data_IF_791170892549
#
_entry.id   IF_791170892549
#
_cell.length_a   1.000
_cell.length_b   1.000
_cell.length_c   1.000
_cell.angle_alpha   90.00
_cell.angle_beta   90.00
_cell.angle_gamma   90.00
#
_symmetry.space_group_name_H-M   'P 1'
#
loop_
_entity.id
_entity.type
_entity.pdbx_description
1 polymer ?
#
# COMPACT_ATOMS: atom_id res chain seq x y z
N UNK A 1 -7.40 -7.02 -13.47
CA UNK A 1 -8.11 -8.12 -14.94
C UNK A 1 -7.94 -6.82 -15.80
N UNK A 2 -8.20 -6.98 -17.05
CA UNK A 2 -8.03 -6.30 -17.89
C UNK A 2 -9.79 -6.14 -18.70
N UNK A 3 -9.56 -4.67 -18.82
CA UNK A 3 -10.61 -4.10 -18.96
C UNK A 3 -10.67 -3.36 -20.85
N UNK A 4 -12.01 -2.94 -21.50
CA UNK A 4 -12.30 -2.82 -22.39
C UNK A 4 -11.69 -1.61 -22.43
N UNK A 5 -10.83 -1.04 -23.42
CA UNK A 5 -10.88 0.39 -23.71
C UNK A 5 -12.31 1.29 -23.71
N UNK A 6 -12.35 2.76 -23.55
CA UNK A 6 -13.43 3.71 -23.55
C UNK A 6 -14.01 3.44 -25.00
N UNK A 7 -15.21 3.25 -24.78
CA UNK A 7 -16.21 3.01 -26.17
C UNK A 7 -16.00 2.26 -26.98
N UNK A 8 -15.62 1.04 -26.44
CA UNK A 8 -15.51 -0.19 -27.09
C UNK A 8 -16.42 -1.34 -25.91
N UNK A 9 -16.60 -1.15 -25.11
CA UNK A 9 -17.20 -2.12 -24.02
C UNK A 9 -18.53 -3.02 -24.63
N UNK A 10 -19.20 -2.38 -25.59
CA UNK A 10 -20.11 -2.96 -26.56
C UNK A 10 -19.54 -3.11 -27.56
N UNK A 11 -18.62 -3.29 -28.19
CA UNK A 11 -18.06 -4.17 -29.53
C UNK A 11 -18.41 -5.94 -29.67
N UNK A 12 -18.10 -6.76 -30.49
CA UNK A 12 -18.05 -8.08 -30.49
C UNK A 12 -16.93 -8.83 -29.60
N UNK A 13 -17.33 -9.53 -28.97
CA UNK A 13 -16.17 -10.25 -28.21
C UNK A 13 -14.89 -10.56 -29.21
N UNK A 14 -14.90 -10.95 -29.95
CA UNK A 14 -13.84 -11.22 -31.35
C UNK A 14 -12.94 -10.05 -31.57
N UNK A 15 -13.42 -8.71 -31.45
CA UNK A 15 -13.25 -7.47 -31.65
C UNK A 15 -12.42 -6.93 -30.46
N UNK A 16 -13.23 -7.17 -28.60
CA UNK A 16 -12.36 -6.33 -28.17
C UNK A 16 -11.20 -7.86 -28.20
N UNK A 17 -11.17 -8.49 -27.91
CA UNK A 17 -9.91 -10.12 -27.85
C UNK A 17 -8.63 -9.76 -28.82
N UNK A 18 -8.96 -8.55 -29.22
CA UNK A 18 -7.94 -8.25 -30.71
C UNK A 18 -6.94 -7.51 -29.32
N UNK A 19 -7.37 -7.14 -28.63
CA UNK A 19 -6.74 -6.07 -27.48
C UNK A 19 -6.10 -6.83 -26.45
N UNK A 20 -6.31 -8.29 -26.21
CA UNK A 20 -5.72 -8.36 -24.75
C UNK A 20 -4.33 -8.38 -24.84
N UNK A 21 -3.84 -8.20 -23.50
CA UNK A 21 -2.49 -7.96 -23.46
C UNK A 21 -1.96 -8.87 -22.12
N UNK A 22 -0.60 -9.10 -21.92
CA UNK A 22 -0.30 -9.79 -20.49
C UNK A 22 0.12 -8.74 -19.55
N UNK A 23 0.26 -8.97 -18.31
CA UNK A 23 0.05 -7.95 -17.03
C UNK A 23 0.53 -8.35 -16.20
N UNK A 24 1.94 -7.89 -15.28
CA UNK A 24 2.53 -8.32 -14.30
C UNK A 24 2.26 -7.07 -13.26
N UNK A 25 1.17 -7.35 -12.48
CA UNK A 25 0.68 -6.46 -11.30
C UNK A 25 1.87 -6.10 -10.38
N UNK A 26 2.66 -5.37 -10.12
CA UNK A 26 3.29 -4.46 -8.69
C UNK A 26 3.29 -5.18 -7.72
N UNK A 27 1.80 -5.56 -7.09
CA UNK A 27 1.48 -6.15 -6.05
C UNK A 27 1.83 -6.95 -6.17
N UNK A 28 1.54 -8.49 -7.35
CA UNK A 28 2.15 -9.72 -6.79
C UNK A 28 3.94 -9.69 -6.95
N UNK A 29 4.30 -8.71 -7.31
CA UNK A 29 5.52 -9.05 -7.16
C UNK A 29 6.54 -8.49 -5.91
N UNK A 30 5.46 -7.49 -5.92
CA UNK A 30 5.58 -7.11 -4.17
C UNK A 30 5.23 -8.17 -3.03
N UNK A 31 4.08 -8.90 -2.91
CA UNK A 31 3.69 -9.87 -2.39
C UNK A 31 5.00 -11.55 -2.24
N UNK A 32 5.24 -11.42 -3.55
CA UNK A 32 6.46 -12.60 -4.01
C UNK A 32 7.23 -12.17 -3.41
N UNK A 33 8.28 -11.03 -2.85
CA UNK A 33 9.49 -10.38 -2.41
C UNK A 33 8.73 -10.92 -0.69
N UNK A 34 7.58 -10.23 -0.21
CA UNK A 34 7.45 -10.37 0.82
C UNK A 34 7.82 -11.85 1.63
N UNK A 35 6.70 -12.93 0.72
CA UNK A 35 6.89 -13.83 1.15
C UNK A 35 8.32 -15.05 1.19
N UNK A 36 9.38 -14.83 -0.02
CA UNK A 36 10.22 -14.95 0.06
C UNK A 36 11.02 -14.23 1.52
N UNK A 37 11.02 -13.30 1.49
CA UNK A 37 11.64 -12.76 2.62
C UNK A 37 11.30 -12.71 4.07
N UNK A 38 9.97 -13.53 3.97
CA UNK A 38 9.29 -14.44 5.45
C UNK A 38 8.89 -12.94 6.25
N UNK A 39 8.18 -11.82 5.56
CA UNK A 39 7.68 -10.36 5.93
C UNK A 39 6.98 -10.83 7.55
N UNK A 40 7.40 -9.97 8.62
CA UNK A 40 6.27 -9.75 9.35
C UNK A 40 5.81 -8.70 9.54
N UNK A 41 5.50 -7.70 8.56
CA UNK A 41 5.05 -6.25 8.70
C UNK A 41 4.49 -6.19 7.45
N UNK A 42 3.87 -7.38 7.00
CA UNK A 42 3.13 -7.12 5.67
C UNK A 42 1.95 -8.36 5.80
N UNK A 43 1.14 -8.57 5.07
CA UNK A 43 0.19 -9.43 4.96
C UNK A 43 1.43 -11.24 4.67
N UNK A 44 0.52 -11.79 4.82
CA UNK A 44 0.95 -13.32 4.18
C UNK A 44 0.79 -13.42 3.14
N UNK A 45 1.32 -13.75 2.12
CA UNK A 45 0.22 -14.55 0.42
C UNK A 45 -0.20 -15.55 1.02
N UNK A 46 -1.43 -15.92 0.54
CA UNK A 46 -2.18 -16.96 0.35
C UNK A 46 -1.67 -17.90 -0.79
N UNK A 47 -2.01 -17.11 -1.58
CA UNK A 47 -2.26 -17.50 -3.11
C UNK A 47 -2.09 -16.54 -4.33
N UNK A 48 -1.90 -16.84 -5.44
CA UNK A 48 -1.87 -16.35 -6.34
C UNK A 48 -1.96 -16.94 -7.60
N UNK A 49 -3.02 -16.40 -8.25
CA UNK A 49 -3.18 -17.38 -9.68
C UNK A 49 -3.28 -16.08 -10.90
N UNK A 50 -2.46 -16.89 -11.84
CA UNK A 50 -2.55 -15.39 -13.49
C UNK A 50 -3.56 -16.64 -14.12
N UNK A 51 -4.11 -15.86 -14.79
CA UNK A 51 -5.31 -16.64 -15.70
C UNK A 51 -5.75 -15.76 -16.70
N UNK A 52 -6.31 -15.96 -17.75
CA UNK A 52 -7.10 -15.50 -18.77
C UNK A 52 -8.51 -15.34 -18.81
N UNK A 53 -8.94 -14.21 -19.41
CA UNK A 53 -10.47 -14.27 -19.51
C UNK A 53 -10.99 -14.95 -20.58
N UNK A 54 -12.24 -15.80 -20.26
CA UNK A 54 -12.75 -16.77 -20.96
C UNK A 54 -13.61 -15.99 -22.15
N UNK A 55 -14.10 -16.71 -23.13
CA UNK A 55 -14.62 -15.84 -24.47
C UNK A 55 -15.96 -15.00 -23.55
N UNK A 56 -16.40 -14.60 -22.91
CA UNK A 56 -17.48 -13.91 -22.11
C UNK A 56 -16.81 -13.01 -21.41
N UNK A 57 -15.98 -13.19 -21.08
CA UNK A 57 -15.22 -12.56 -20.24
C UNK A 57 -15.13 -10.66 -20.99
N UNK A 58 -14.47 -9.63 -20.02
CA UNK A 58 -15.17 -8.40 -20.69
C UNK A 58 -13.62 -8.22 -21.73
N UNK A 59 -12.67 -9.04 -21.72
CA UNK A 59 -11.65 -8.50 -22.44
C UNK A 59 -11.01 -9.95 -22.81
N UNK A 60 -11.62 -10.75 -23.52
CA UNK A 60 -11.47 -12.36 -24.04
C UNK A 60 -9.82 -13.01 -24.67
N UNK A 61 -9.67 -13.64 -23.95
CA UNK A 61 -8.15 -13.69 -23.89
C UNK A 61 -6.82 -12.71 -23.34
N UNK A 62 -7.61 -11.44 -22.73
CA UNK A 62 -7.34 -10.61 -21.96
C UNK A 62 -6.71 -11.10 -20.32
N UNK A 63 -5.71 -10.77 -19.53
CA UNK A 63 -5.74 -11.02 -18.54
C UNK A 63 -6.56 -10.84 -17.27
N UNK A 64 -6.96 -12.12 -16.08
CA UNK A 64 -7.34 -11.89 -14.93
C UNK A 64 -5.92 -12.48 -13.84
N UNK A 65 -6.50 -11.86 -12.91
CA UNK A 65 -5.14 -11.96 -11.65
C UNK A 65 -5.75 -12.06 -10.36
N UNK A 66 -6.18 -13.34 -9.85
CA UNK A 66 -6.11 -13.24 -8.53
C UNK A 66 -5.17 -13.26 -7.35
N UNK A 67 -5.00 -12.73 -6.14
CA UNK A 67 -4.34 -12.57 -5.51
C UNK A 67 -4.70 -12.23 -3.85
N UNK A 68 -4.49 -13.84 -3.38
CA UNK A 68 -5.22 -13.84 -1.65
C UNK A 68 -4.00 -13.40 -0.74
N UNK A 69 -4.30 -12.36 0.34
CA UNK A 69 -3.71 -12.28 1.05
C UNK A 69 -4.39 -12.21 2.56
N UNK A 70 -3.87 -12.44 3.42
CA UNK A 70 -3.93 -12.85 4.85
C UNK A 70 -4.61 -11.91 5.20
N UNK A 71 -5.97 -11.72 5.79
CA UNK A 71 -6.29 -10.88 7.25
C UNK A 71 -6.02 -10.54 8.17
N UNK A 72 -4.85 -9.40 8.14
CA UNK A 72 -4.07 -9.42 9.77
C UNK A 72 -5.07 -8.96 10.65
N UNK A 73 -5.16 -9.01 11.94
CA UNK A 73 -6.13 -8.21 13.40
C UNK A 73 -5.18 -6.97 13.36
N UNK A 74 -6.18 -6.09 13.66
CA UNK A 74 -6.07 -4.51 14.19
C UNK A 74 -6.95 -3.43 13.33
N UNK A 75 -6.76 -2.19 14.04
CA UNK A 75 -7.54 -1.34 12.82
C UNK A 75 -6.76 -1.28 11.99
N UNK A 76 -7.38 -0.69 11.01
CA UNK A 76 -7.18 0.11 9.80
C UNK A 76 -7.43 1.42 9.96
N UNK A 77 -6.37 2.26 9.75
CA UNK A 77 -5.60 3.41 10.10
C UNK A 77 -6.58 4.76 9.27
N UNK A 78 -7.00 4.39 8.62
CA UNK A 78 -7.61 5.34 7.46
C UNK A 78 -8.28 4.98 6.58
N UNK A 79 -8.91 5.52 5.67
CA UNK A 79 -9.93 5.35 4.14
C UNK A 79 -9.71 6.26 3.28
N UNK A 80 -9.60 5.91 2.00
CA UNK A 80 -9.93 7.31 0.96
C UNK A 80 -9.41 8.78 1.27
N UNK A 81 -10.66 8.95 2.39
CA UNK A 81 -10.77 10.90 2.74
C UNK A 81 -9.59 10.89 3.57
N UNK A 82 -8.69 9.67 4.27
CA UNK A 82 -7.67 10.67 5.28
C UNK A 82 -7.47 8.84 6.40
N UNK A 83 -7.01 9.37 7.65
CA UNK A 83 -6.37 8.34 9.00
C UNK A 83 -7.08 8.97 9.42
N UNK A 84 -8.60 8.78 9.62
CA UNK A 84 -9.54 9.38 10.66
C UNK A 84 -9.73 8.43 11.24
N UNK A 85 -9.25 7.33 11.29
CA UNK A 85 -9.41 5.94 12.85
C UNK A 85 -7.99 6.22 13.46
N UNK A 86 -7.22 7.02 13.15
CA UNK A 86 -5.61 7.50 13.69
C UNK A 86 -5.91 8.33 14.21
N UNK A 87 -6.63 9.15 13.82
CA UNK A 87 -6.61 10.71 14.47
C UNK A 87 -7.76 10.92 15.72
N UNK A 88 -8.52 9.45 15.74
CA UNK A 88 -9.29 9.35 16.91
C UNK A 88 -8.96 8.61 18.33
N UNK A 89 -7.25 8.26 17.67
CA UNK A 89 -7.24 7.46 18.71
C UNK A 89 -6.38 8.82 20.01
N UNK A 90 -6.17 8.38 21.41
CA UNK A 90 -5.21 9.21 22.11
C UNK A 90 -3.94 8.81 21.89
N UNK A 91 -3.00 10.33 21.95
CA UNK A 91 -1.99 11.01 21.83
C UNK A 91 -1.16 9.51 22.20
N UNK A 92 -1.34 9.19 23.51
CA UNK A 92 -0.02 8.01 23.50
C UNK A 92 0.12 6.71 22.39
N UNK A 93 -1.13 6.88 22.00
CA UNK A 93 -1.01 5.60 20.73
C UNK A 93 -1.16 5.64 19.63
N UNK A 94 -1.49 7.31 19.56
CA UNK A 94 -0.56 7.69 17.95
C UNK A 94 1.04 8.02 18.07
N UNK A 95 1.32 7.87 19.15
CA UNK A 95 2.58 7.72 19.16
C UNK A 95 3.14 6.72 19.03
N UNK A 96 2.78 5.59 19.64
CA UNK A 96 3.20 4.48 19.62
C UNK A 96 3.19 4.22 18.03
N UNK A 97 2.09 4.19 17.25
CA UNK A 97 1.72 3.94 15.93
C UNK A 97 2.71 4.64 14.75
N UNK A 98 3.43 5.93 15.26
CA UNK A 98 4.56 6.41 14.62
C UNK A 98 5.79 5.30 15.07
N UNK A 99 6.25 5.23 16.18
CA UNK A 99 7.03 4.57 16.64
C UNK A 99 6.94 2.46 15.44
N UNK A 100 6.23 2.08 15.88
CA UNK A 100 5.81 0.88 14.62
C UNK A 100 5.73 1.29 13.43
N UNK A 101 5.22 2.37 13.01
CA UNK A 101 5.11 2.82 11.23
C UNK A 101 6.89 2.77 11.29
N UNK A 102 7.67 3.91 11.50
CA UNK A 102 8.70 3.69 11.10
C UNK A 102 9.84 2.46 11.10
N UNK A 103 9.64 1.63 12.22
CA UNK A 103 10.15 0.27 12.11
C UNK A 103 9.75 -0.49 11.31
N UNK A 104 8.50 -0.74 10.98
CA UNK A 104 7.62 -1.56 10.30
C UNK A 104 8.19 -0.99 8.27
N UNK A 105 7.95 0.43 8.04
CA UNK A 105 8.13 0.92 7.10
C UNK A 105 9.99 0.73 6.83
N UNK A 106 10.88 0.83 7.60
CA UNK A 106 12.43 0.64 7.03
C UNK A 106 12.44 -0.85 6.81
N UNK A 107 11.80 -1.61 7.84
CA UNK A 107 11.23 -3.18 7.13
C UNK A 107 11.55 -3.48 6.13
N UNK A 108 10.08 -2.71 5.31
CA UNK A 108 9.95 -2.52 4.15
C UNK A 108 11.29 -2.39 3.09
N UNK A 109 11.12 -1.31 3.46
CA UNK A 109 12.35 -0.66 2.37
C UNK A 109 13.99 -1.23 2.35
N UNK A 110 14.28 -2.21 3.50
CA UNK A 110 15.31 -2.70 3.54
C UNK A 110 14.86 -4.68 2.79
N UNK A 111 13.90 -4.80 2.50
CA UNK A 111 13.34 -5.55 1.38
C UNK A 111 13.38 -5.35 0.24
N UNK A 112 13.93 -3.94 -0.35
CA UNK A 112 13.94 -3.43 -1.96
C UNK A 112 12.46 -3.08 -2.32
N UNK A 113 11.48 -2.18 -1.41
CA UNK A 113 10.34 -1.81 -1.40
C UNK A 113 10.18 -0.70 -1.27
N UNK A 114 9.92 0.88 -1.64
CA UNK A 114 9.29 1.87 -1.32
C UNK A 114 7.89 2.28 -1.56
N UNK A 115 6.92 1.57 -0.23
CA UNK A 115 5.64 1.67 -0.44
C UNK A 115 5.09 2.91 -0.86
N UNK A 116 4.50 3.21 -1.76
CA UNK A 116 3.66 4.79 -2.46
C UNK A 116 2.66 4.92 -1.11
N UNK A 117 2.67 6.14 -0.59
CA UNK A 117 1.67 6.58 0.46
C UNK A 117 0.33 6.55 0.54
N UNK A 118 -0.27 6.14 1.83
CA UNK A 118 -1.72 6.76 2.32
C UNK A 118 -2.03 5.64 3.22
N UNK A 119 -2.76 6.05 4.18
CA UNK A 119 -3.12 5.75 5.58
C UNK A 119 -4.41 4.49 4.84
N UNK A 120 -5.37 4.31 4.62
CA UNK A 120 -5.76 3.34 4.17
C UNK A 120 -5.29 1.94 3.72
N UNK A 121 -3.89 1.91 3.82
CA UNK A 121 -3.00 0.87 3.72
C UNK A 121 -2.06 0.50 4.74
N UNK A 122 -2.49 0.57 5.90
CA UNK A 122 -2.12 0.60 7.43
C UNK A 122 -3.03 -0.16 8.38
N UNK A 123 -2.23 -1.23 9.02
CA UNK A 123 -3.45 -1.80 9.90
C UNK A 123 -2.51 -1.79 11.32
N UNK A 124 -2.89 -1.11 12.49
CA UNK A 124 -2.22 -1.05 13.53
C UNK A 124 -2.88 -2.23 14.33
N UNK A 125 -2.12 -2.82 14.83
CA UNK A 125 -1.59 -4.37 15.71
C UNK A 125 -0.96 -4.00 17.03
N UNK A 126 -2.46 -4.04 17.87
CA UNK A 126 -1.67 -3.09 18.96
C UNK A 126 -1.35 -4.33 20.08
N UNK A 127 -1.70 -5.40 19.87
CA UNK A 127 -0.91 -6.35 20.82
C UNK A 127 0.42 -6.67 20.66
N UNK A 128 0.71 -6.82 19.24
CA UNK A 128 1.51 -7.07 18.73
C UNK A 128 2.82 -5.42 18.53
N UNK A 129 2.54 -4.65 18.47
CA UNK A 129 2.87 -3.30 18.57
C UNK A 129 3.34 -3.15 16.74
N UNK A 130 2.42 -3.71 15.96
CA UNK A 130 3.32 -3.62 14.60
C UNK A 130 1.90 -2.82 13.63
N UNK A 131 2.54 -2.15 12.49
CA UNK A 131 1.98 -1.48 11.24
C UNK A 131 2.03 -2.69 10.41
N UNK A 132 1.20 -2.79 9.95
CA UNK A 132 1.04 -3.66 8.68
C UNK A 132 0.93 -3.41 7.36
N UNK A 133 1.62 -3.32 6.14
CA UNK A 133 1.27 -2.39 5.12
C UNK A 133 0.65 -3.18 3.97
N UNK A 134 0.33 -2.92 3.54
CA UNK A 134 -0.69 -3.78 2.42
C UNK A 134 -1.14 -2.75 1.13
N UNK A 135 -1.21 -2.99 0.17
CA UNK A 135 -1.99 -2.14 -0.98
C UNK A 135 -0.28 -1.84 -1.51
N UNK A 136 0.14 -2.85 -2.30
CA UNK A 136 1.55 -2.28 -2.96
C UNK A 136 0.95 -2.62 -4.51
N UNK A 137 -0.09 -1.96 -5.09
CA UNK A 137 -0.04 -1.15 -6.65
C UNK A 137 0.66 -0.27 -7.07
N UNK A 138 1.57 0.35 -6.21
CA UNK A 138 2.17 1.58 -6.70
C UNK A 138 3.30 0.59 -5.37
N UNK A 139 4.28 1.07 -6.08
CA UNK A 139 5.94 0.93 -5.07
C UNK A 139 7.00 0.94 -5.96
N UNK A 140 8.47 1.49 -5.58
CA UNK A 140 9.48 1.84 -6.37
C UNK A 140 10.76 0.78 -5.72
N UNK A 141 11.32 0.34 -6.45
CA UNK A 141 12.56 -0.08 -6.01
C UNK A 141 13.47 0.57 -5.14
N UNK A 142 14.02 -0.14 -4.10
CA UNK A 142 15.39 0.71 -3.33
C UNK A 142 16.39 0.09 -3.11
N UNK A 143 17.17 0.80 -2.79
CA UNK A 143 18.52 -0.33 -2.29
C UNK A 143 19.73 0.49 -1.38
N UNK A 144 20.98 -0.46 -1.21
CA UNK A 144 22.19 -0.09 -0.24
C UNK A 144 21.42 1.41 0.85
N UNK A 145 21.89 2.21 0.79
CA UNK A 145 21.92 3.40 1.98
C UNK A 145 20.58 4.09 1.89
N UNK A 146 19.95 4.40 0.58
CA UNK A 146 18.46 4.71 0.35
C UNK A 146 17.77 3.63 0.77
N UNK A 147 17.90 2.44 1.10
CA UNK A 147 16.72 1.48 1.56
C UNK A 147 16.65 1.84 3.35
N UNK A 148 18.14 1.98 3.65
CA UNK A 148 17.87 2.41 5.33
C UNK A 148 17.63 3.57 6.04
N UNK A 149 17.90 4.81 4.66
CA UNK A 149 17.20 6.31 4.71
C UNK A 149 16.04 6.22 5.42
N UNK A 150 16.29 7.28 6.55
CA UNK A 150 14.95 7.26 6.92
C UNK A 150 14.33 9.09 7.21
N UNK A 151 12.95 9.48 7.04
CA UNK A 151 12.73 10.57 6.61
C UNK A 151 11.61 10.47 7.49
N UNK A 152 11.19 11.86 8.70
CA UNK A 152 10.22 11.62 9.35
C UNK A 152 9.42 12.37 8.77
N UNK A 153 9.28 13.36 7.80
CA UNK A 153 8.31 13.86 6.20
C UNK A 153 7.48 12.29 5.74
N UNK A 154 8.16 11.51 5.77
CA UNK A 154 7.05 10.21 5.21
C UNK A 154 6.04 10.21 6.07
N UNK A 155 5.88 10.83 7.11
CA UNK A 155 4.47 10.54 8.31
C UNK A 155 3.34 11.19 7.19
N UNK A 156 3.79 12.26 6.69
CA UNK A 156 2.54 13.40 5.93
C UNK A 156 2.18 12.15 5.10
N UNK A 157 2.64 11.75 4.14
CA UNK A 157 2.40 11.15 3.04
C UNK A 157 1.53 9.94 3.74
N UNK A 158 1.57 9.69 4.54
CA UNK A 158 0.50 8.47 5.40
C UNK A 158 -0.38 9.39 6.24
N UNK A 159 -0.85 10.31 6.39
CA UNK A 159 -1.83 10.76 7.13
C UNK A 159 -1.40 10.80 9.28
N UNK A 160 0.46 10.46 9.45
CA UNK A 160 0.21 10.58 10.37
C UNK A 160 0.87 11.42 11.52
N UNK A 161 1.34 12.49 11.14
CA UNK A 161 1.25 13.76 11.14
C UNK A 161 0.22 15.17 10.61
N UNK A 162 0.34 16.17 11.56
CA UNK A 162 -0.57 17.41 10.74
C UNK A 162 0.23 17.98 10.14
N UNK A 163 0.07 18.55 8.67
CA UNK A 163 1.06 19.34 7.68
C UNK A 163 0.82 20.85 8.71
N UNK A 164 1.74 21.72 8.28
CA UNK A 164 1.97 23.03 9.06
C UNK A 164 0.72 23.64 8.01
N UNK A 165 0.31 24.34 8.07
CA UNK A 165 -0.82 25.20 6.91
C UNK A 165 0.09 25.59 5.99
N UNK A 166 1.00 26.20 5.99
CA UNK A 166 2.38 26.22 4.98
C UNK A 166 3.09 25.93 4.66
N UNK A 167 2.72 24.09 4.60
CA UNK A 167 3.00 23.40 3.65
C UNK A 167 4.43 22.66 4.25
N UNK A 168 5.09 21.26 3.84
CA UNK A 168 6.27 20.50 3.79
C UNK A 168 7.32 21.81 3.17
N UNK A 169 7.43 22.70 4.43
CA UNK A 169 8.78 23.44 4.08
C UNK A 169 9.63 22.61 4.61
N UNK A 170 11.23 22.81 4.14
CA UNK A 170 12.44 21.99 4.49
C UNK A 170 12.61 22.41 6.44
N UNK A 171 11.78 22.84 6.91
CA UNK A 171 12.21 23.76 8.33
C UNK A 171 10.75 22.78 9.12
N UNK A 172 10.27 21.80 9.12
CA UNK A 172 9.02 21.00 9.78
C UNK A 172 10.01 20.26 10.88
N UNK A 173 9.59 20.66 11.84
CA UNK A 173 10.82 20.39 13.23
C UNK A 173 10.48 18.91 13.98
N UNK A 174 9.46 18.55 13.21
CA UNK A 174 9.12 16.90 13.94
C UNK A 174 7.77 16.85 14.52
N UNK A 175 7.06 18.34 14.50
CA UNK A 175 5.98 18.42 15.48
C UNK A 175 4.82 17.08 14.48
N UNK A 176 4.09 16.48 15.69
CA UNK A 176 3.07 15.55 15.71
C UNK A 176 2.36 16.21 16.22
N UNK A 177 2.05 17.12 16.74
CA UNK A 177 0.78 18.35 17.58
C UNK A 177 0.57 18.91 17.03
N UNK A 178 -0.21 19.02 15.69
CA UNK A 178 -0.34 20.18 14.59
C UNK A 178 -1.46 21.33 15.64
N UNK A 179 -0.46 22.72 15.96
CA UNK A 179 -0.78 23.49 16.97
C UNK A 179 -2.13 23.56 17.44
N UNK A 180 -2.21 23.86 18.62
CA UNK A 180 -3.09 24.39 19.43
C UNK A 180 -4.31 25.55 18.49
N UNK A 181 -5.46 25.65 18.40
CA UNK A 181 -5.93 26.74 17.78
C UNK A 181 -6.08 27.68 19.27
#
# INVERSE_FOLDING_TARGET
>A
MQIPYIGTEYDSPSSRATRATTFSPAEVVAFKIFSQKRSKVTPQLLGYKEDKQDSKGHVPEGFIIYLAWQIVPGLLLGDYSGAKAFWNLEAGEREEIRAAFNDSFLKIRQMGISPFPGPKKLVWDAEKKVVYFFGFRDWTPVSGEQAKAWDSRWLCGWDLVKLPRDGVGLDWDGNTEGGKL
#
